data_IF_756817206709
#
_entry.id   IF_756817206709
#
_cell.length_a   1.000
_cell.length_b   1.000
_cell.length_c   1.000
_cell.angle_alpha   90.00
_cell.angle_beta   90.00
_cell.angle_gamma   90.00
#
_symmetry.space_group_name_H-M   'P 1'
#
loop_
_entity.id
_entity.type
_entity.pdbx_description
1 polymer ?
#
# COMPACT_ATOMS: atom_id res chain seq x y z
N UNK A 1 -2.90 -15.68 -18.30
CA UNK A 1 -1.71 -14.30 -18.80
C UNK A 1 -2.95 -13.22 -18.88
N UNK A 2 -2.77 -12.28 -18.79
CA UNK A 2 -3.11 -10.93 -19.31
C UNK A 2 -3.59 -11.04 -20.47
N UNK A 3 -4.71 -10.95 -21.04
CA UNK A 3 -5.42 -10.95 -22.42
C UNK A 3 -5.73 -9.64 -22.97
N UNK A 4 -5.31 -8.11 -22.20
CA UNK A 4 -5.74 -6.96 -22.61
C UNK A 4 -4.69 -6.02 -22.36
N UNK A 5 -4.53 -5.21 -22.90
CA UNK A 5 -3.44 -4.00 -23.36
C UNK A 5 -3.30 -3.85 -22.08
N UNK A 6 -4.69 -3.07 -20.97
CA UNK A 6 -5.06 -2.33 -19.75
C UNK A 6 -4.39 -3.70 -18.47
N UNK A 7 -4.72 -4.79 -19.07
CA UNK A 7 -4.04 -5.71 -18.13
C UNK A 7 -2.63 -5.96 -17.74
N UNK A 8 -2.10 -5.55 -18.98
CA UNK A 8 -0.51 -6.08 -19.18
C UNK A 8 -0.06 -4.29 -18.66
N UNK A 9 -0.85 -3.10 -19.03
CA UNK A 9 0.01 -2.25 -18.40
C UNK A 9 -0.34 -2.16 -16.73
N UNK A 10 -1.15 -2.92 -15.87
CA UNK A 10 -1.49 -2.70 -14.80
C UNK A 10 -0.36 -3.67 -13.98
N UNK A 11 -0.03 -5.08 -14.80
CA UNK A 11 0.46 -6.24 -14.51
C UNK A 11 2.41 -5.31 -14.65
N UNK A 12 2.65 -4.62 -15.22
CA UNK A 12 4.01 -3.66 -15.87
C UNK A 12 3.90 -2.40 -14.86
N UNK A 13 2.83 -2.17 -14.55
CA UNK A 13 2.79 -0.63 -13.22
C UNK A 13 3.00 -1.43 -12.01
N UNK A 14 2.74 -2.64 -11.48
CA UNK A 14 2.48 -3.33 -10.24
C UNK A 14 4.18 -3.86 -10.16
N UNK A 15 4.71 -4.27 -11.10
CA UNK A 15 5.89 -4.58 -11.51
C UNK A 15 6.98 -3.64 -10.79
N UNK A 16 7.35 -2.71 -11.94
CA UNK A 16 7.75 -1.24 -11.29
C UNK A 16 7.37 -0.65 -9.94
N UNK A 17 6.15 -0.66 -9.64
CA UNK A 17 5.78 0.09 -8.31
C UNK A 17 6.47 -0.30 -7.19
N UNK A 18 6.58 -2.14 -7.41
CA UNK A 18 6.74 -3.09 -6.12
C UNK A 18 7.97 -2.90 -6.40
N UNK A 19 9.09 -2.89 -7.38
CA UNK A 19 10.43 -2.83 -7.01
C UNK A 19 11.12 -1.64 -6.73
N UNK A 20 10.16 -0.79 -7.36
CA UNK A 20 10.99 0.66 -6.40
C UNK A 20 10.41 1.19 -5.20
N UNK A 21 9.34 0.18 -4.63
CA UNK A 21 8.72 0.22 -3.45
C UNK A 21 10.17 -0.33 -2.70
N UNK A 22 10.59 -1.98 -2.99
CA UNK A 22 11.28 -2.17 -2.37
C UNK A 22 12.88 -1.75 -1.97
N UNK A 23 13.12 -0.93 -3.10
CA UNK A 23 14.57 -0.19 -3.34
C UNK A 23 14.60 1.04 -2.39
N UNK A 24 13.46 1.38 -2.47
CA UNK A 24 13.55 2.65 -1.25
C UNK A 24 13.02 2.38 -0.25
N UNK A 25 12.75 1.60 0.43
CA UNK A 25 12.67 1.07 1.82
C UNK A 25 14.09 0.27 2.19
N UNK A 26 14.50 -0.42 1.24
CA UNK A 26 16.09 -0.95 2.02
C UNK A 26 17.02 0.29 1.92
N UNK A 27 16.74 1.18 0.50
CA UNK A 27 17.59 2.80 1.07
C UNK A 27 17.22 3.73 2.39
N UNK A 28 16.06 3.45 2.40
CA UNK A 28 15.68 4.31 3.63
C UNK A 28 15.98 3.83 4.94
N UNK A 29 16.22 2.57 5.11
CA UNK A 29 16.70 2.05 6.74
C UNK A 29 17.59 2.31 6.71
N UNK A 30 18.72 2.32 5.48
CA UNK A 30 20.16 2.79 6.14
C UNK A 30 20.09 4.25 6.54
N UNK A 31 18.74 5.44 6.42
CA UNK A 31 19.20 6.67 7.07
C UNK A 31 18.24 6.67 8.37
N UNK A 32 16.84 5.43 8.69
CA UNK A 32 16.45 5.80 9.76
C UNK A 32 16.79 4.41 10.40
N UNK A 33 16.98 3.17 10.34
CA UNK A 33 17.53 2.54 11.06
C UNK A 33 16.13 1.37 10.85
N UNK A 34 16.51 0.60 10.90
CA UNK A 34 15.43 -0.50 10.82
C UNK A 34 14.04 -0.43 11.88
N UNK A 35 14.13 -0.04 12.97
CA UNK A 35 13.32 0.28 14.03
C UNK A 35 12.37 1.28 13.45
N UNK A 36 12.64 2.46 13.14
CA UNK A 36 11.83 4.01 12.40
C UNK A 36 10.96 3.10 11.39
N UNK A 37 11.95 2.50 10.23
CA UNK A 37 11.51 2.13 9.33
C UNK A 37 10.15 1.19 9.23
N UNK A 38 10.22 0.00 10.61
CA UNK A 38 9.15 -0.56 10.45
C UNK A 38 7.62 -0.13 11.13
N UNK A 39 8.41 0.80 12.08
CA UNK A 39 7.03 1.56 12.35
C UNK A 39 6.49 2.55 11.28
N UNK A 40 7.45 3.03 10.26
CA UNK A 40 6.59 3.78 9.20
C UNK A 40 5.37 2.95 8.27
N UNK A 41 6.29 1.45 7.79
CA UNK A 41 6.03 0.28 7.30
C UNK A 41 4.39 -0.08 7.66
N UNK A 42 4.03 0.55 9.26
CA UNK A 42 2.94 0.42 10.17
C UNK A 42 1.51 0.88 9.28
N UNK A 43 2.14 1.98 8.35
CA UNK A 43 1.27 2.78 7.90
C UNK A 43 0.63 2.30 6.27
N UNK A 44 0.97 1.62 6.06
CA UNK A 44 0.92 0.70 4.73
C UNK A 44 -0.51 0.41 4.29
N UNK A 45 -1.19 -0.35 5.55
CA UNK A 45 -2.63 -0.95 5.74
C UNK A 45 -3.27 0.77 5.37
N UNK A 46 -3.13 1.56 6.30
CA UNK A 46 -3.94 3.09 5.48
C UNK A 46 -3.66 3.39 4.72
N UNK A 47 -2.56 3.44 3.60
CA UNK A 47 -2.26 3.94 2.63
C UNK A 47 -3.08 2.67 2.21
N UNK A 48 -3.17 1.94 1.76
CA UNK A 48 -3.87 0.67 1.06
C UNK A 48 -5.31 1.28 1.11
N UNK A 49 -6.10 1.34 2.13
CA UNK A 49 -7.40 1.90 2.28
C UNK A 49 -7.76 3.28 1.60
N UNK A 50 -6.65 4.41 1.47
CA UNK A 50 -6.77 5.61 1.37
C UNK A 50 -6.96 5.49 -0.21
N UNK A 51 -5.72 4.43 -1.12
CA UNK A 51 -5.70 4.61 -2.15
C UNK A 51 -6.68 3.58 -3.11
N UNK A 52 -7.34 2.43 -2.24
CA UNK A 52 -8.71 1.76 -2.59
C UNK A 52 -10.12 2.81 -2.61
N UNK A 53 -10.18 3.93 -1.44
CA UNK A 53 -11.24 4.84 -1.65
C UNK A 53 -10.77 6.24 -3.10
N UNK A 54 -9.55 6.63 -3.10
CA UNK A 54 -8.86 7.56 -3.83
C UNK A 54 -9.20 7.30 -5.28
N UNK A 55 -8.50 5.93 -5.92
CA UNK A 55 -7.96 5.73 -6.34
C UNK A 55 -9.32 4.48 -7.75
N UNK A 56 -9.53 3.79 -6.82
CA UNK A 56 -10.95 2.40 -7.26
C UNK A 56 -12.04 3.12 -7.21
N UNK A 57 -11.97 4.21 -6.21
CA UNK A 57 -13.53 4.61 -5.93
C UNK A 57 -14.39 3.95 -4.44
N UNK A 58 -13.64 3.06 -4.21
CA UNK A 58 -14.82 2.25 -3.55
C UNK A 58 -15.05 2.67 -2.41
N UNK A 59 -16.95 2.50 -2.28
CA UNK A 59 -17.25 3.15 -1.15
C UNK A 59 -17.27 2.30 0.34
N UNK A 60 -17.02 2.85 1.09
CA UNK A 60 -16.77 2.69 2.48
C UNK A 60 -18.04 2.26 3.29
N UNK A 61 -18.52 0.88 3.46
CA UNK A 61 -19.55 0.55 4.38
C UNK A 61 -19.48 0.78 6.41
N UNK A 62 -20.41 0.68 6.91
CA UNK A 62 -19.88 1.37 8.58
C UNK A 62 -19.15 0.07 9.04
N UNK A 63 -19.22 -1.05 8.41
CA UNK A 63 -18.47 -2.23 9.20
C UNK A 63 -17.18 -2.57 8.73
N UNK A 64 -17.20 -1.82 7.16
CA UNK A 64 -15.33 -1.50 6.82
C UNK A 64 -14.95 -0.49 7.64
N UNK A 65 -15.43 0.60 8.14
CA UNK A 65 -15.23 1.63 8.05
C UNK A 65 -14.58 1.45 10.17
N UNK A 66 -15.26 0.06 10.90
CA UNK A 66 -15.23 -0.31 12.08
C UNK A 66 -13.81 -1.34 11.81
N UNK A 67 -13.75 -1.69 10.67
CA UNK A 67 -12.53 -2.49 10.38
C UNK A 67 -11.18 -1.67 10.25
N UNK A 68 -11.09 -0.33 9.54
CA UNK A 68 -10.67 0.17 9.51
C UNK A 68 -9.82 0.65 10.60
N UNK A 69 -11.08 1.23 10.92
CA UNK A 69 -10.59 1.92 12.82
C UNK A 69 -9.58 1.18 13.75
N UNK A 70 -10.16 -0.41 13.63
CA UNK A 70 -9.50 -0.99 14.42
C UNK A 70 -7.97 -1.26 14.24
N UNK A 71 -7.79 -1.43 12.81
CA UNK A 71 -6.81 -1.71 12.11
C UNK A 71 -5.44 -0.24 12.36
N UNK A 72 -6.37 0.92 12.36
CA UNK A 72 -5.43 2.04 12.83
C UNK A 72 -4.99 2.34 14.37
N UNK A 73 -6.02 1.94 14.96
CA UNK A 73 -5.58 1.15 16.52
C UNK A 73 -4.54 0.33 16.88
N UNK A 74 -4.55 -1.02 16.15
CA UNK A 74 -3.78 -1.66 16.32
C UNK A 74 -2.05 -1.55 15.91
N UNK A 75 -1.82 -0.66 15.34
CA UNK A 75 -0.75 0.21 14.53
C UNK A 75 -0.27 1.14 15.61
#
# INVERSE_FOLDING_TARGET
MPTTMLAWTGFGGVAIASTVGTLAFISGVTYVGAASAAMISNLEPVLGILFAIAVLGESVSLLQGIGIAVVIAAI
#
